data_IF_947424504223
#
_entry.id   IF_947424504223
#
_cell.length_a   1.000
_cell.length_b   1.000
_cell.length_c   1.000
_cell.angle_alpha   90.00
_cell.angle_beta   90.00
_cell.angle_gamma   90.00
#
_symmetry.space_group_name_H-M   'P 1'
#
loop_
_entity.id
_entity.type
_entity.pdbx_description
1 polymer ?
#
# COMPACT_ATOMS: atom_id res chain seq x y z
N UNK A 1 1.90 8.05 3.32
CA UNK A 1 0.42 7.79 2.76
C UNK A 1 0.52 8.22 1.41
N UNK A 2 -0.37 7.64 0.89
CA UNK A 2 -0.64 8.00 -0.77
C UNK A 2 -1.76 8.04 -1.24
N UNK A 3 -2.14 7.63 -2.48
CA UNK A 3 -3.49 7.58 -3.13
C UNK A 3 -3.65 6.59 -4.55
N UNK A 4 -4.71 5.85 -4.46
CA UNK A 4 -4.83 4.84 -5.65
C UNK A 4 -6.43 5.50 -5.99
N UNK A 5 -6.26 5.24 -7.54
CA UNK A 5 -7.45 5.41 -8.17
C UNK A 5 -7.77 4.30 -8.98
N UNK A 6 -8.77 3.89 -8.73
CA UNK A 6 -9.50 2.75 -9.66
C UNK A 6 -9.91 3.59 -10.99
N UNK A 7 -9.27 3.52 -11.95
CA UNK A 7 -9.30 4.03 -13.62
C UNK A 7 -10.09 3.19 -14.36
N UNK A 8 -10.45 2.02 -13.82
CA UNK A 8 -11.35 1.05 -14.40
C UNK A 8 -12.68 1.55 -14.16
N UNK A 9 -13.81 0.28 -15.24
CA UNK A 9 -15.27 0.99 -14.50
C UNK A 9 -15.81 -0.82 -13.76
N UNK A 10 -15.16 -1.69 -13.58
CA UNK A 10 -14.81 -1.97 -12.58
C UNK A 10 -14.36 -1.98 -11.10
N UNK A 11 -15.66 -2.98 -10.04
CA UNK A 11 -14.86 -2.46 -8.71
C UNK A 11 -13.71 -3.28 -8.42
N UNK A 12 -12.85 -3.12 -7.71
CA UNK A 12 -11.52 -3.87 -7.12
C UNK A 12 -11.58 -3.77 -5.89
N UNK A 13 -11.18 -5.10 -5.63
CA UNK A 13 -11.95 -6.06 -4.04
C UNK A 13 -10.68 -5.98 -3.43
N UNK A 14 -10.44 -6.39 -2.22
CA UNK A 14 -9.21 -6.52 -1.14
C UNK A 14 -8.01 -6.02 -1.53
N UNK A 15 -7.94 -4.58 -2.06
CA UNK A 15 -7.00 -3.99 -2.90
C UNK A 15 -6.08 -3.15 -1.77
N UNK A 16 -4.72 -4.16 -1.73
CA UNK A 16 -3.55 -4.01 -0.71
C UNK A 16 -2.30 -3.05 -1.29
N UNK A 17 -1.95 -2.27 -0.41
CA UNK A 17 -0.33 -1.71 -1.05
C UNK A 17 0.16 -2.39 0.14
N UNK A 18 1.70 -2.49 -0.34
CA UNK A 18 2.92 -3.00 0.56
C UNK A 18 3.87 -2.09 -0.19
N UNK A 19 5.00 -2.30 1.44
CA UNK A 19 5.61 -0.79 1.24
C UNK A 19 6.98 -1.53 2.20
N UNK A 20 8.39 -2.22 1.07
CA UNK A 20 9.31 -2.62 1.93
C UNK A 20 9.74 -1.78 2.78
N UNK A 21 10.45 -1.83 3.96
CA UNK A 21 10.89 -0.82 4.90
C UNK A 21 12.51 -0.97 4.67
N UNK A 22 13.26 -0.13 5.04
CA UNK A 22 15.15 -0.20 5.42
C UNK A 22 15.35 0.90 6.14
N UNK A 23 16.14 -0.03 7.09
CA UNK A 23 17.08 1.26 7.87
C UNK A 23 18.18 1.73 6.97
N UNK A 24 18.67 2.65 7.84
CA UNK A 24 19.59 3.93 7.59
C UNK A 24 20.88 3.60 6.60
N UNK A 25 21.35 1.82 6.68
CA UNK A 25 22.56 1.09 6.08
C UNK A 25 21.46 0.68 4.93
N UNK A 26 20.39 0.54 4.58
CA UNK A 26 19.56 -0.13 3.37
C UNK A 26 19.30 -1.57 4.01
N UNK A 27 19.24 -2.30 5.25
CA UNK A 27 18.95 -3.27 5.84
C UNK A 27 17.47 -3.25 5.84
N UNK A 28 16.89 -4.85 5.57
CA UNK A 28 15.50 -4.88 5.55
C UNK A 28 15.12 -4.66 6.92
N UNK A 29 14.19 -3.37 7.67
CA UNK A 29 13.53 -3.57 8.68
C UNK A 29 12.03 -3.94 8.53
N UNK A 30 11.41 -4.49 7.87
CA UNK A 30 10.25 -5.03 7.76
C UNK A 30 8.90 -4.58 6.74
N UNK A 31 8.09 -4.32 7.08
CA UNK A 31 7.09 -3.81 5.76
C UNK A 31 6.20 -3.09 6.64
N UNK A 32 5.33 -2.03 5.62
CA UNK A 32 4.20 -1.49 6.25
C UNK A 32 3.00 -1.68 4.87
N UNK A 33 2.11 -2.19 5.84
CA UNK A 33 0.52 -1.93 4.72
C UNK A 33 -0.17 -1.18 5.12
N UNK A 34 -1.36 -1.39 3.97
CA UNK A 34 -2.71 -0.74 4.20
C UNK A 34 -3.77 -1.37 3.35
N UNK A 35 -4.86 -1.64 3.95
CA UNK A 35 -5.99 -2.64 2.70
C UNK A 35 -7.27 -1.72 3.03
N UNK A 36 -7.88 -2.02 1.65
CA UNK A 36 -9.35 -1.22 1.61
C UNK A 36 -10.00 -2.75 0.63
N UNK A 37 -10.98 -2.55 1.66
CA UNK A 37 -12.52 -3.96 1.13
C UNK A 37 -12.40 -3.88 -0.99
N UNK A 38 -12.68 -2.68 -0.54
CA UNK A 38 -13.48 -1.88 -2.07
C UNK A 38 -12.92 -0.77 -2.47
N UNK A 39 -12.94 -0.43 -3.93
CA UNK A 39 -12.75 0.57 -4.14
C UNK A 39 -13.46 0.61 -5.46
N UNK A 40 -14.61 1.48 -5.23
CA UNK A 40 -15.90 1.99 -7.06
C UNK A 40 -14.89 2.31 -8.11
N UNK A 41 -15.38 2.09 -9.20
CA UNK A 41 -15.22 3.34 -10.43
C UNK A 41 -15.22 4.00 -10.16
N UNK A 42 -13.71 4.63 -10.59
CA UNK A 42 -13.64 6.23 -10.66
C UNK A 42 -13.17 6.88 -9.04
N UNK A 43 -13.44 6.28 -7.83
CA UNK A 43 -12.83 6.52 -6.87
C UNK A 43 -11.62 6.45 -6.45
N UNK A 44 -10.87 7.26 -5.56
CA UNK A 44 -9.69 7.15 -4.80
C UNK A 44 -9.40 6.58 -3.51
N UNK A 45 -8.80 5.48 -3.36
CA UNK A 45 -8.63 5.07 -1.74
C UNK A 45 -7.26 6.61 -1.21
N UNK A 46 -7.47 6.66 -0.46
CA UNK A 46 -6.37 7.41 0.23
C UNK A 46 -5.96 6.67 1.33
N UNK A 47 -4.64 6.05 1.06
CA UNK A 47 -4.08 5.21 2.14
C UNK A 47 -3.12 5.39 2.98
N UNK A 48 -2.66 5.21 3.89
CA UNK A 48 -2.07 5.59 5.49
C UNK A 48 -1.23 4.39 5.81
N UNK A 49 -0.32 3.43 4.92
CA UNK A 49 0.48 2.70 5.48
C UNK A 49 1.82 3.25 6.80
N UNK A 50 1.76 2.40 7.79
CA UNK A 50 2.15 2.84 8.99
C UNK A 50 3.24 2.69 9.25
N UNK A 51 3.99 3.29 9.73
CA UNK A 51 5.74 2.60 10.05
C UNK A 51 6.07 2.22 11.50
N UNK A 52 5.84 1.13 12.41
CA UNK A 52 5.97 1.09 13.59
C UNK A 52 7.20 1.16 14.42
N UNK A 53 7.99 0.48 13.14
CA UNK A 53 9.25 0.38 13.90
C UNK A 53 10.10 1.44 13.57
N UNK A 54 10.97 1.94 15.14
CA UNK A 54 11.12 3.01 15.00
C UNK A 54 12.81 3.39 13.94
N UNK A 55 13.58 1.95 13.68
CA UNK A 55 14.56 1.57 13.45
C UNK A 55 14.47 1.64 11.30
N UNK A 56 13.62 1.90 10.96
CA UNK A 56 12.85 2.20 9.75
C UNK A 56 13.31 3.64 9.27
N UNK A 57 13.81 3.98 8.33
CA UNK A 57 14.19 5.27 7.76
C UNK A 57 13.94 5.55 6.20
N UNK A 58 13.18 4.20 5.31
CA UNK A 58 13.10 4.18 4.26
C UNK A 58 11.69 3.37 4.06
N UNK A 59 11.11 4.20 3.00
CA UNK A 59 10.45 3.01 2.51
C UNK A 59 10.03 2.88 0.89
N UNK A 60 10.02 1.90 0.61
CA UNK A 60 9.84 1.71 -0.98
C UNK A 60 8.53 0.66 -1.46
N UNK A 61 7.22 1.44 -2.09
CA UNK A 61 6.55 0.57 -2.99
C UNK A 61 7.49 -1.21 -3.36
N UNK A 62 6.63 -2.30 -3.00
CA UNK A 62 6.85 -3.39 -3.28
C UNK A 62 5.69 -3.59 -4.48
N UNK A 63 4.28 -3.74 -3.89
CA UNK A 63 3.31 -4.12 -4.25
C UNK A 63 2.22 -3.47 -3.90
N UNK A 64 1.43 -3.10 -5.30
CA UNK A 64 -0.31 -2.83 -4.98
C UNK A 64 -1.33 -3.80 -5.75
N UNK A 65 -1.58 -4.92 -4.99
CA UNK A 65 -2.79 -6.07 -5.53
C UNK A 65 -3.95 -5.69 -5.16
N UNK A 66 -5.25 -6.27 -6.39
CA UNK A 66 -6.33 -6.34 -5.98
C UNK A 66 -6.57 -7.73 -6.51
N UNK A 67 -7.59 -8.24 -5.43
CA UNK A 67 -8.52 -9.99 -5.82
C UNK A 67 -9.42 -9.69 -6.87
N UNK A 68 -9.14 -9.80 -8.28
CA UNK A 68 -9.82 -10.09 -9.41
C UNK A 68 -10.69 -11.46 -8.85
N UNK A 69 -12.24 -11.13 -8.78
CA UNK A 69 -12.79 -12.81 -8.54
C UNK A 69 -13.39 -13.65 -9.84
#
# INVERSE_FOLDING_TARGET
>A
TGSVLNDTDQQKFSVRVTFALTDKNGRPAGEATDYVTVIEPGETWNFRALILDSAAENARLVSLEAENP
#
